data_IF_131424083567
#
_entry.id   IF_131424083567
#
_cell.length_a   1.000
_cell.length_b   1.000
_cell.length_c   1.000
_cell.angle_alpha   90.00
_cell.angle_beta   90.00
_cell.angle_gamma   90.00
#
_symmetry.space_group_name_H-M   'P 1'
#
loop_
_entity.id
_entity.type
_entity.pdbx_description
1 polymer ?
#
# COMPACT_ATOMS: atom_id res chain seq x y z
N UNK A 1 49.24 -48.94 -30.73
CA UNK A 1 48.38 -49.84 -31.59
C UNK A 1 47.14 -50.16 -30.10
N UNK A 2 45.79 -49.31 -30.81
CA UNK A 2 44.31 -49.80 -30.54
C UNK A 2 43.96 -49.74 -28.97
N UNK A 3 43.43 -48.54 -27.75
CA UNK A 3 41.93 -48.64 -27.19
C UNK A 3 41.62 -49.56 -26.26
N UNK A 4 41.19 -49.12 -25.62
CA UNK A 4 39.96 -49.45 -25.16
C UNK A 4 39.48 -48.68 -23.81
N UNK A 5 38.74 -48.29 -23.70
CA UNK A 5 37.70 -46.63 -23.00
C UNK A 5 36.94 -47.78 -21.97
N UNK A 6 36.96 -47.51 -20.69
CA UNK A 6 36.43 -48.44 -20.26
C UNK A 6 35.26 -46.84 -19.54
N UNK A 7 33.82 -47.07 -19.36
CA UNK A 7 32.56 -45.94 -18.55
C UNK A 7 32.96 -46.55 -17.50
N UNK A 8 32.79 -46.29 -16.46
CA UNK A 8 32.34 -46.34 -15.27
C UNK A 8 31.35 -45.27 -14.60
N UNK A 9 30.25 -45.68 -14.96
CA UNK A 9 29.10 -44.72 -14.34
C UNK A 9 29.24 -44.75 -12.77
N UNK A 10 29.38 -43.34 -12.49
CA UNK A 10 29.25 -43.53 -10.95
C UNK A 10 27.99 -43.22 -10.76
N UNK A 11 26.82 -44.13 -10.11
CA UNK A 11 25.47 -43.69 -9.16
C UNK A 11 25.75 -42.99 -8.48
N UNK A 12 25.49 -41.51 -8.15
CA UNK A 12 24.92 -40.13 -7.39
C UNK A 12 23.96 -40.89 -6.82
N UNK A 13 23.54 -41.66 -5.79
CA UNK A 13 22.15 -41.73 -5.03
C UNK A 13 22.12 -40.65 -4.54
N UNK A 14 21.51 -39.49 -4.66
CA UNK A 14 20.86 -38.43 -4.26
C UNK A 14 20.11 -38.78 -3.17
N UNK A 15 20.28 -38.77 -2.24
CA UNK A 15 19.57 -39.09 -0.84
C UNK A 15 18.74 -37.75 -0.96
N UNK A 16 17.63 -38.07 -1.00
CA UNK A 16 16.20 -37.01 -0.57
C UNK A 16 16.33 -36.62 0.88
N UNK A 17 17.34 -35.54 1.68
CA UNK A 17 17.28 -34.98 2.42
C UNK A 17 15.61 -33.96 2.81
N UNK A 18 14.99 -34.12 3.52
CA UNK A 18 13.86 -33.70 3.59
C UNK A 18 14.45 -31.66 3.38
N UNK A 19 14.37 -31.09 2.60
CA UNK A 19 14.30 -29.51 2.58
C UNK A 19 14.15 -28.94 3.64
N UNK A 20 15.20 -29.02 5.07
CA UNK A 20 15.41 -27.99 5.56
C UNK A 20 15.46 -26.57 5.26
N UNK A 21 14.38 -26.10 4.59
CA UNK A 21 14.02 -24.38 4.42
C UNK A 21 14.50 -24.27 5.92
N UNK A 22 15.44 -23.98 6.01
CA UNK A 22 15.75 -22.35 7.21
C UNK A 22 14.44 -21.18 7.16
N UNK A 23 13.82 -21.43 7.02
CA UNK A 23 12.64 -19.88 7.41
C UNK A 23 13.42 -18.78 7.13
N UNK A 24 13.49 -18.36 6.01
CA UNK A 24 14.46 -16.87 6.41
C UNK A 24 13.50 -15.78 6.74
N UNK A 25 13.99 -15.82 8.19
CA UNK A 25 13.40 -14.76 9.21
C UNK A 25 13.96 -13.65 8.42
N UNK A 26 13.33 -12.50 8.42
CA UNK A 26 13.29 -10.83 7.81
C UNK A 26 13.17 -10.11 9.08
N UNK A 27 14.00 -9.16 9.30
CA UNK A 27 14.28 -7.92 10.72
C UNK A 27 12.76 -7.19 10.35
N UNK A 28 11.76 -7.23 11.66
CA UNK A 28 11.47 -5.85 10.92
C UNK A 28 11.57 -4.97 11.50
N UNK A 29 11.01 -3.82 10.52
CA UNK A 29 11.69 -2.98 10.65
C UNK A 29 10.24 -1.77 11.23
N UNK A 30 11.47 -1.45 12.35
CA UNK A 30 10.65 -0.53 13.75
C UNK A 30 9.93 0.79 12.91
N UNK A 31 9.08 1.52 13.30
CA UNK A 31 7.99 2.57 12.63
C UNK A 31 8.12 4.10 13.59
N UNK A 32 8.20 3.45 15.12
CA UNK A 32 8.24 4.23 15.78
C UNK A 32 9.18 3.28 17.01
N UNK A 33 9.49 3.65 18.06
CA UNK A 33 10.32 2.84 19.67
C UNK A 33 10.74 3.86 20.73
N UNK A 34 10.00 3.10 21.76
CA UNK A 34 10.12 4.31 22.93
C UNK A 34 10.19 3.33 24.44
N UNK A 35 11.23 3.56 24.87
CA UNK A 35 11.38 2.94 25.71
C UNK A 35 11.97 3.61 27.06
N UNK A 36 11.77 2.95 28.35
CA UNK A 36 11.65 3.75 29.60
C UNK A 36 11.93 2.38 30.83
N UNK A 37 11.86 3.25 32.18
CA UNK A 37 12.27 2.54 32.96
C UNK A 37 11.45 3.46 34.12
N UNK A 38 10.07 2.15 34.91
CA UNK A 38 9.32 2.71 35.57
C UNK A 38 9.48 2.17 37.52
N UNK A 39 9.93 2.60 38.55
CA UNK A 39 9.84 1.98 39.84
C UNK A 39 9.10 1.06 40.20
N UNK A 40 7.72 1.52 39.90
CA UNK A 40 6.98 0.83 40.35
C UNK A 40 6.48 -1.12 39.88
N UNK A 41 7.06 -1.87 40.26
CA UNK A 41 6.83 -3.03 39.54
C UNK A 41 5.50 -3.47 39.26
N UNK A 42 4.63 -3.15 40.10
CA UNK A 42 3.02 -3.44 40.18
C UNK A 42 2.72 -3.36 39.04
N UNK A 43 2.93 -2.02 37.76
CA UNK A 43 2.65 -1.69 36.81
C UNK A 43 2.89 -2.64 35.58
N UNK A 44 4.00 -3.26 35.78
CA UNK A 44 4.26 -4.61 34.72
C UNK A 44 3.43 -5.64 34.84
N UNK A 45 3.22 -6.37 35.67
CA UNK A 45 2.10 -7.69 36.11
C UNK A 45 0.55 -7.30 35.50
N UNK A 46 0.31 -5.45 36.08
CA UNK A 46 -0.98 -5.21 35.92
C UNK A 46 -1.20 -4.95 34.21
N UNK A 47 -0.34 -4.40 33.40
CA UNK A 47 -0.25 -3.66 32.33
C UNK A 47 0.57 -3.78 31.06
N UNK A 48 1.10 -4.78 31.58
CA UNK A 48 1.99 -5.36 30.26
C UNK A 48 0.96 -6.58 29.51
N UNK A 49 0.62 -6.78 28.41
CA UNK A 49 -0.09 -7.46 27.58
C UNK A 49 0.50 -9.04 28.02
N UNK A 50 -0.39 -10.28 28.23
CA UNK A 50 0.22 -11.25 28.24
C UNK A 50 0.93 -11.58 26.86
N UNK A 51 -0.22 -10.99 25.75
CA UNK A 51 0.62 -11.87 24.72
C UNK A 51 1.76 -10.66 24.16
N UNK A 52 2.59 -9.93 24.56
CA UNK A 52 3.79 -9.46 24.57
C UNK A 52 3.17 -8.45 23.30
N UNK A 53 2.06 -7.86 23.14
CA UNK A 53 1.67 -6.88 22.33
C UNK A 53 0.34 -6.24 22.19
N UNK A 54 -0.25 -5.29 21.40
CA UNK A 54 -1.37 -4.38 21.58
C UNK A 54 -1.99 -4.16 19.96
N UNK A 55 -3.04 -4.35 19.52
CA UNK A 55 -3.89 -4.22 18.62
C UNK A 55 -5.15 -3.17 18.44
N UNK A 56 -4.91 -2.56 19.83
CA UNK A 56 -6.59 -1.36 19.76
C UNK A 56 -5.82 -0.59 20.40
N UNK A 57 -6.72 0.87 20.30
CA UNK A 57 -6.45 2.13 20.28
C UNK A 57 -6.61 2.24 22.68
N UNK A 58 -7.80 1.10 22.90
CA UNK A 58 -8.18 1.59 24.31
C UNK A 58 -6.81 0.95 24.97
N UNK A 59 -5.95 -0.03 24.87
CA UNK A 59 -5.61 -0.96 25.66
C UNK A 59 -4.23 0.19 25.76
N UNK A 60 -3.53 0.67 23.97
CA UNK A 60 -2.50 1.76 23.77
C UNK A 60 -2.57 2.98 24.71
N UNK A 61 -3.63 3.27 24.75
CA UNK A 61 -3.79 4.69 25.74
C UNK A 61 -3.54 4.11 27.12
N UNK A 62 -4.43 2.76 27.36
CA UNK A 62 -4.10 2.80 29.03
C UNK A 62 -3.19 2.37 29.64
N UNK A 63 -2.10 1.98 28.73
CA UNK A 63 -0.65 1.36 28.97
C UNK A 63 0.17 2.58 28.80
N UNK A 64 0.25 3.29 27.70
CA UNK A 64 0.54 4.78 28.18
C UNK A 64 0.45 5.33 28.89
N UNK A 65 -0.12 5.75 29.47
CA UNK A 65 -0.73 6.85 30.50
C UNK A 65 -0.18 6.12 31.83
N UNK A 66 -0.45 5.15 32.19
CA UNK A 66 0.45 4.66 33.36
C UNK A 66 2.00 4.48 33.36
N UNK A 67 2.60 4.14 32.36
CA UNK A 67 3.98 4.02 32.27
C UNK A 67 4.57 5.62 31.64
N UNK A 68 4.15 6.28 31.43
CA UNK A 68 3.97 7.79 30.42
C UNK A 68 3.23 8.92 31.31
N UNK A 69 2.99 8.93 32.57
CA UNK A 69 1.59 10.39 32.66
C UNK A 69 1.36 11.67 32.09
N UNK A 70 3.18 12.11 32.07
CA UNK A 70 3.51 13.16 32.02
C UNK A 70 3.45 13.21 30.52
N UNK A 71 3.16 12.19 29.44
CA UNK A 71 3.49 12.59 28.04
C UNK A 71 2.15 12.19 27.07
N UNK A 72 2.04 12.68 26.06
CA UNK A 72 0.79 12.58 25.28
C UNK A 72 0.46 11.51 24.61
N UNK A 73 -0.51 11.04 24.40
CA UNK A 73 -0.26 9.43 24.20
C UNK A 73 -0.07 9.48 22.38
N UNK A 74 0.72 8.86 21.88
CA UNK A 74 1.29 8.65 20.20
C UNK A 74 -0.29 8.79 19.95
N UNK A 75 -0.76 8.60 18.27
CA UNK A 75 -1.11 8.52 17.61
C UNK A 75 -0.89 7.04 17.22
N UNK A 76 -1.62 5.59 16.85
CA UNK A 76 -1.34 4.96 16.35
C UNK A 76 -2.45 4.35 15.57
N UNK A 77 -2.35 4.04 14.45
CA UNK A 77 -3.15 3.79 13.25
C UNK A 77 -3.53 2.37 13.14
N UNK A 78 -4.20 1.14 14.75
CA UNK A 78 -4.47 0.21 14.97
C UNK A 78 -5.03 -0.49 13.85
N UNK A 79 -5.65 -0.19 13.01
CA UNK A 79 -5.59 -0.75 11.29
C UNK A 79 -4.37 -0.99 10.47
N UNK A 80 -3.30 0.25 10.36
CA UNK A 80 -2.39 -0.30 9.86
C UNK A 80 -1.12 -0.79 10.58
N UNK A 81 -0.83 -0.58 11.75
CA UNK A 81 0.30 -1.03 12.66
C UNK A 81 -0.38 -2.01 14.32
N UNK A 82 0.39 -1.92 14.91
CA UNK A 82 0.49 -2.83 16.10
C UNK A 82 1.43 -2.08 16.94
N UNK A 83 1.65 -2.37 18.13
CA UNK A 83 2.55 -2.09 18.91
C UNK A 83 3.06 -3.74 19.82
N UNK A 84 4.50 -3.65 19.24
CA UNK A 84 5.10 -4.64 20.45
C UNK A 84 5.86 -4.26 21.58
N UNK A 85 5.38 -5.19 22.58
CA UNK A 85 5.73 -4.77 24.35
C UNK A 85 6.81 -5.87 24.74
N UNK A 86 7.83 -5.20 25.04
CA UNK A 86 8.62 -6.25 25.73
C UNK A 86 9.28 -5.63 27.14
N UNK A 87 9.31 -6.61 28.12
CA UNK A 87 9.63 -6.01 29.62
C UNK A 87 10.86 -6.60 30.41
N UNK A 88 11.73 -5.93 31.01
CA UNK A 88 12.32 -6.81 31.91
C UNK A 88 12.43 -6.40 33.35
N UNK A 89 12.46 -7.26 34.37
CA UNK A 89 12.55 -6.36 35.74
C UNK A 89 13.46 -6.32 36.18
N UNK A 90 13.75 -4.75 37.46
CA UNK A 90 14.76 -4.55 37.63
C UNK A 90 14.98 -3.17 36.79
N UNK A 91 15.68 -2.14 36.77
CA UNK A 91 15.45 -1.13 36.13
C UNK A 91 16.58 -1.00 35.01
N UNK A 92 16.52 -2.25 34.08
CA UNK A 92 17.08 -2.36 33.17
C UNK A 92 16.79 -1.46 32.03
N UNK A 93 17.59 -1.51 30.85
CA UNK A 93 17.88 -1.07 29.68
C UNK A 93 17.01 -2.57 28.75
N UNK A 94 16.12 -2.64 27.88
CA UNK A 94 14.87 -3.24 27.65
C UNK A 94 15.52 -2.94 25.79
N UNK A 95 15.82 -4.10 25.04
CA UNK A 95 16.06 -4.29 23.79
C UNK A 95 15.15 -5.16 23.36
N UNK A 96 14.82 -5.35 22.35
CA UNK A 96 14.11 -6.32 21.25
C UNK A 96 14.68 -6.20 19.84
N UNK A 97 14.70 -7.37 19.19
CA UNK A 97 14.72 -7.85 18.17
C UNK A 97 14.03 -8.52 17.00
N UNK A 98 12.61 -7.79 16.62
CA UNK A 98 11.62 -9.02 16.09
C UNK A 98 11.89 -9.29 14.50
N UNK A 99 11.26 -10.71 14.56
CA UNK A 99 11.90 -11.37 13.05
C UNK A 99 10.80 -11.80 12.85
N UNK A 100 10.09 -11.62 11.35
CA UNK A 100 8.99 -12.41 10.54
C UNK A 100 9.51 -13.89 10.14
N UNK A 101 8.53 -14.55 9.82
CA UNK A 101 9.32 -15.99 8.67
C UNK A 101 8.05 -15.94 7.47
N UNK A 102 7.99 -16.28 6.74
CA UNK A 102 7.19 -16.62 5.13
C UNK A 102 5.34 -17.00 5.60
N UNK A 103 5.79 -17.40 7.21
CA UNK A 103 4.47 -17.90 7.45
C UNK A 103 3.50 -16.38 8.05
N UNK A 104 4.18 -15.47 8.31
CA UNK A 104 3.39 -13.83 9.06
C UNK A 104 4.17 -14.74 10.29
N UNK A 105 4.86 -15.29 10.93
CA UNK A 105 4.92 -15.28 12.89
C UNK A 105 6.24 -14.47 12.71
N UNK A 106 5.46 -13.54 13.78
CA UNK A 106 6.77 -12.63 14.14
C UNK A 106 7.59 -13.30 15.64
N UNK A 107 8.52 -13.14 15.86
CA UNK A 107 9.83 -13.85 16.84
C UNK A 107 10.55 -12.74 17.35
N UNK A 108 10.54 -12.44 18.66
CA UNK A 108 11.34 -11.81 19.23
C UNK A 108 12.15 -12.07 20.33
N UNK A 109 13.16 -11.96 20.40
CA UNK A 109 13.36 -12.20 22.16
C UNK A 109 13.87 -10.74 22.95
N UNK A 110 13.42 -10.69 24.02
CA UNK A 110 13.58 -9.56 24.81
C UNK A 110 15.08 -9.78 25.08
N UNK A 111 16.00 -8.89 25.50
CA UNK A 111 17.47 -8.90 26.04
C UNK A 111 17.34 -7.63 26.80
N UNK A 112 18.50 -7.72 27.65
CA UNK A 112 18.32 -6.53 28.62
C UNK A 112 19.39 -6.20 29.86
N UNK A 113 20.34 -4.86 29.99
CA UNK A 113 20.74 -4.99 31.24
C UNK A 113 21.12 -5.93 32.33
N UNK A 114 21.79 -6.38 33.31
CA UNK A 114 21.87 -7.30 34.07
C UNK A 114 21.64 -6.22 35.28
N UNK A 115 20.62 -5.00 35.80
CA UNK A 115 20.69 -4.25 36.90
C UNK A 115 19.51 -4.88 37.91
N UNK A 116 20.17 -5.12 39.63
CA UNK A 116 18.81 -5.32 40.25
C UNK A 116 18.17 -4.46 40.74
N UNK A 117 17.27 -4.52 41.34
CA UNK A 117 16.31 -3.20 42.09
C UNK A 117 15.22 -3.32 41.67
N UNK A 118 14.22 -2.37 42.44
CA UNK A 118 13.02 -2.35 42.06
C UNK A 118 12.35 -1.92 40.72
N UNK A 119 11.19 -2.07 40.35
CA UNK A 119 10.53 -1.78 38.77
C UNK A 119 11.10 -2.25 38.25
N UNK A 120 10.86 -1.98 37.01
CA UNK A 120 11.31 -2.77 35.64
C UNK A 120 11.65 -1.65 34.40
N UNK A 121 12.03 -2.16 33.66
CA UNK A 121 12.59 -1.58 32.14
C UNK A 121 11.28 -2.16 31.11
N UNK A 122 11.25 -1.38 29.50
CA UNK A 122 10.47 -1.38 28.71
C UNK A 122 10.86 -1.31 27.68
N UNK A 123 11.01 -1.70 26.57
CA UNK A 123 10.74 -1.44 25.05
C UNK A 123 9.66 -1.39 24.29
N UNK A 124 8.69 -0.41 23.78
CA UNK A 124 7.76 -0.55 22.57
C UNK A 124 8.08 -0.24 21.48
N UNK A 125 7.81 -1.30 20.64
CA UNK A 125 8.06 -0.87 19.09
C UNK A 125 6.62 -0.98 18.13
N UNK A 126 6.48 0.24 17.23
CA UNK A 126 5.00 0.12 16.37
C UNK A 126 5.78 -0.60 15.21
N UNK A 127 5.21 -1.66 14.96
CA UNK A 127 5.66 -2.44 13.37
C UNK A 127 4.18 -2.10 12.63
N UNK A 128 4.39 -2.39 11.20
CA UNK A 128 3.43 -2.42 10.15
C UNK A 128 2.64 -3.66 10.76
N UNK A 129 1.22 -3.71 10.56
CA UNK A 129 0.29 -5.29 10.94
C UNK A 129 0.51 -5.74 9.49
N UNK A 130 0.52 -5.57 8.03
CA UNK A 130 0.65 -6.04 7.39
C UNK A 130 1.19 -7.38 7.06
N UNK A 131 0.72 -8.26 6.97
CA UNK A 131 1.39 -9.95 6.95
C UNK A 131 1.63 -10.68 8.10
N UNK A 132 1.54 -9.68 9.53
CA UNK A 132 1.78 -10.47 10.65
C UNK A 132 0.44 -11.17 11.26
N UNK A 133 0.55 -12.13 11.27
CA UNK A 133 0.11 -13.61 11.72
C UNK A 133 -0.28 -13.85 12.90
N UNK A 134 0.79 -14.50 13.39
CA UNK A 134 1.11 -14.44 15.17
C UNK A 134 2.30 -13.36 15.38
N UNK A 135 2.42 -13.28 16.77
CA UNK A 135 3.64 -13.01 17.25
C UNK A 135 4.17 -13.54 18.31
N UNK A 136 4.82 -14.45 18.76
CA UNK A 136 5.44 -15.04 19.76
C UNK A 136 4.32 -16.93 20.27
N UNK A 137 3.88 -17.27 19.40
CA UNK A 137 2.70 -17.73 19.04
C UNK A 137 1.25 -17.64 19.62
N UNK A 138 1.49 -15.95 19.99
CA UNK A 138 -0.09 -15.60 19.82
C UNK A 138 -0.72 -14.88 18.36
N UNK A 139 -2.06 -15.86 18.66
CA UNK A 139 -2.87 -14.83 17.37
C UNK A 139 -2.82 -13.49 17.25
N UNK A 140 -2.61 -12.97 15.90
CA UNK A 140 -3.40 -11.44 15.96
C UNK A 140 -4.17 -11.27 15.39
N UNK A 141 -5.52 -11.02 16.13
CA UNK A 141 -6.80 -11.16 15.71
C UNK A 141 -6.99 -9.86 14.39
N UNK A 142 -7.75 -9.95 13.33
CA UNK A 142 -7.81 -8.74 12.44
C UNK A 142 -8.24 -7.83 13.01
N UNK A 143 -7.86 -6.82 12.79
CA UNK A 143 -8.58 -5.45 13.09
C UNK A 143 -10.48 -5.69 12.90
N UNK A 144 -11.15 -6.79 13.42
CA UNK A 144 -12.72 -6.30 13.88
C UNK A 144 -12.99 -5.92 14.92
N UNK A 145 -13.20 -4.60 14.38
CA UNK A 145 -14.25 -3.57 15.19
C UNK A 145 -14.54 -3.25 13.83
N UNK A 146 -15.78 -3.56 13.98
CA UNK A 146 -16.60 -2.80 12.71
C UNK A 146 -16.52 -1.42 12.71
N UNK A 147 -15.73 -1.22 11.36
CA UNK A 147 -15.55 0.64 10.80
C UNK A 147 -15.75 0.41 9.80
N UNK A 148 -16.58 1.75 9.52
CA UNK A 148 -16.41 2.06 8.02
C UNK A 148 -16.00 3.24 8.09
N UNK A 149 -14.32 2.99 6.88
CA UNK A 149 -13.67 3.79 6.14
C UNK A 149 -14.27 4.93 5.46
N UNK A 150 -14.13 6.08 5.12
CA UNK A 150 -14.74 6.76 4.42
C UNK A 150 -14.25 7.91 3.66
N UNK A 151 -14.35 8.08 2.71
CA UNK A 151 -13.40 9.26 1.45
C UNK A 151 -14.32 10.00 0.64
N UNK A 152 -14.32 11.14 0.92
CA UNK A 152 -15.56 11.84 1.17
C UNK A 152 -14.92 13.28 0.29
N UNK A 153 -15.41 13.62 -1.17
CA UNK A 153 -15.13 14.25 -2.40
C UNK A 153 -16.16 15.40 -2.07
N UNK A 154 -16.42 16.80 -1.14
CA UNK A 154 -16.93 17.70 -0.97
C UNK A 154 -16.24 19.52 -0.42
N UNK A 155 -17.29 19.90 -0.41
CA UNK A 155 -17.05 21.32 -0.15
C UNK A 155 -17.33 21.23 1.63
N UNK A 156 -15.83 21.92 2.08
CA UNK A 156 -15.67 21.97 3.46
C UNK A 156 -16.09 23.18 3.87
N UNK A 157 -16.71 23.48 5.27
CA UNK A 157 -17.37 24.12 5.73
C UNK A 157 -16.41 24.82 7.26
N UNK A 158 -16.07 25.68 7.86
CA UNK A 158 -15.30 26.02 8.94
C UNK A 158 -16.01 27.37 9.91
N UNK A 159 -15.87 27.01 11.26
CA UNK A 159 -16.50 28.24 11.98
C UNK A 159 -17.78 28.42 12.42
N UNK A 160 -18.36 26.71 12.35
CA UNK A 160 -19.87 26.70 12.21
C UNK A 160 -20.41 26.81 13.99
N UNK A 161 -20.59 27.53 14.59
CA UNK A 161 -21.36 27.86 16.25
C UNK A 161 -22.95 26.96 16.08
N UNK A 162 -22.68 25.93 17.41
CA UNK A 162 -23.93 25.54 17.46
C UNK A 162 -24.47 25.86 18.97
N UNK A 163 -25.82 26.71 19.17
CA UNK A 163 -26.08 26.85 20.19
C UNK A 163 -26.36 25.72 20.88
N UNK A 164 -25.57 25.45 22.49
CA UNK A 164 -25.16 23.88 22.92
C UNK A 164 -23.66 23.65 22.41
N UNK A 165 -22.89 24.39 22.23
CA UNK A 165 -21.43 24.03 21.79
C UNK A 165 -21.40 22.51 21.23
N UNK A 166 -22.40 21.93 20.56
CA UNK A 166 -22.49 20.53 19.95
C UNK A 166 -22.06 20.39 18.51
N UNK A 167 -21.05 20.94 18.32
CA UNK A 167 -20.39 20.96 16.45
C UNK A 167 -18.81 20.56 16.66
N UNK A 168 -18.02 20.02 15.97
CA UNK A 168 -17.15 19.86 15.95
C UNK A 168 -16.40 21.42 15.14
N UNK A 169 -17.59 22.22 14.65
CA UNK A 169 -16.76 23.24 14.29
C UNK A 169 -16.87 23.01 12.59
N UNK A 170 -16.50 22.05 12.15
CA UNK A 170 -16.21 21.80 10.86
C UNK A 170 -17.10 20.50 9.91
N UNK A 171 -17.45 20.97 8.87
CA UNK A 171 -18.37 19.71 8.24
C UNK A 171 -17.44 19.74 6.51
N UNK A 172 -17.87 18.81 6.21
CA UNK A 172 -17.65 18.45 4.54
C UNK A 172 -19.16 18.01 4.24
N UNK A 173 -19.85 18.94 2.63
CA UNK A 173 -21.03 18.40 2.11
C UNK A 173 -20.51 17.71 1.25
N UNK A 174 -21.41 16.53 0.41
CA UNK A 174 -21.23 15.64 -0.60
C UNK A 174 -22.52 15.46 -1.09
N UNK A 175 -22.56 15.58 -1.96
CA UNK A 175 -24.48 14.91 -2.79
C UNK A 175 -25.16 14.96 -1.15
N UNK A 176 -25.57 16.75 -1.50
CA UNK A 176 -26.50 16.54 -0.35
C UNK A 176 -25.97 16.25 1.10
N UNK A 177 -25.69 15.57 1.18
CA UNK A 177 -25.12 15.22 2.94
C UNK A 177 -23.94 15.73 3.30
N UNK A 178 -24.04 15.66 5.13
CA UNK A 178 -23.34 16.80 5.73
C UNK A 178 -22.93 15.79 6.35
N UNK A 179 -21.28 15.67 6.84
CA UNK A 179 -20.57 14.94 7.92
C UNK A 179 -20.14 15.80 8.90
N UNK A 180 -19.82 15.94 9.90
CA UNK A 180 -18.62 16.66 10.86
C UNK A 180 -17.67 16.04 10.84
N UNK A 181 -16.52 16.52 10.71
CA UNK A 181 -15.16 16.58 10.81
C UNK A 181 -14.23 16.90 12.01
N UNK A 182 -14.39 15.32 12.43
CA UNK A 182 -13.08 15.75 13.82
C UNK A 182 -11.82 15.43 13.41
N UNK A 183 -11.19 16.46 13.67
CA UNK A 183 -9.41 16.51 13.46
C UNK A 183 -8.69 16.32 14.42
N UNK A 184 -9.31 15.27 15.71
CA UNK A 184 -8.55 15.41 17.16
C UNK A 184 -7.47 16.22 17.67
N UNK A 185 -6.54 16.35 18.03
CA UNK A 185 -5.54 17.39 18.42
C UNK A 185 -4.73 17.51 17.24
N UNK A 186 -4.84 17.45 15.96
CA UNK A 186 -3.99 17.69 14.65
C UNK A 186 -4.35 19.11 14.16
N UNK A 187 -3.63 20.15 14.83
CA UNK A 187 -3.44 21.37 14.77
C UNK A 187 -3.03 21.96 12.89
N UNK A 188 -2.07 21.08 12.41
CA UNK A 188 -2.19 21.10 10.48
C UNK A 188 -3.75 20.76 10.00
N UNK A 189 -4.04 19.62 10.46
CA UNK A 189 -5.20 19.52 9.53
C UNK A 189 -5.98 20.71 9.82
N UNK A 190 -6.88 21.11 11.24
CA UNK A 190 -7.69 22.41 11.43
C UNK A 190 -7.13 23.43 10.47
N UNK A 191 -5.68 23.85 10.70
CA UNK A 191 -5.46 25.00 9.67
C UNK A 191 -5.39 24.96 8.28
N UNK A 192 -5.80 23.18 8.01
CA UNK A 192 -5.76 23.22 6.14
C UNK A 192 -7.52 23.14 6.20
N UNK A 193 -8.03 22.87 6.88
CA UNK A 193 -9.63 23.19 6.45
C UNK A 193 -9.70 24.37 6.60
N UNK A 194 -9.73 25.37 7.62
CA UNK A 194 -9.64 26.73 7.47
C UNK A 194 -9.11 27.15 5.52
N UNK A 195 -7.75 26.89 5.42
CA UNK A 195 -7.68 27.31 4.29
C UNK A 195 -8.47 26.94 3.18
N UNK A 196 -9.21 25.72 3.38
CA UNK A 196 -10.11 25.20 2.84
C UNK A 196 -11.42 25.05 2.68
N UNK A 197 -11.74 26.30 4.02
CA UNK A 197 -13.16 26.48 4.03
C UNK A 197 -14.13 27.12 2.42
N UNK A 198 -14.83 27.05 2.52
CA UNK A 198 -15.61 27.50 0.96
C UNK A 198 -15.08 26.40 -0.47
N UNK A 199 -14.24 25.85 -0.07
CA UNK A 199 -13.55 24.86 -1.16
C UNK A 199 -13.64 23.43 -1.19
N UNK A 200 -13.86 22.91 -2.51
CA UNK A 200 -14.02 21.33 -2.52
C UNK A 200 -12.10 20.55 -2.10
N UNK A 201 -12.46 19.77 -1.21
CA UNK A 201 -11.54 18.80 -0.94
C UNK A 201 -11.78 17.75 -0.85
N UNK A 202 -10.67 16.75 -0.38
CA UNK A 202 -11.04 14.74 -0.16
C UNK A 202 -10.38 15.15 1.14
N UNK A 203 -11.25 14.44 1.78
CA UNK A 203 -11.25 13.68 3.14
C UNK A 203 -11.06 12.37 2.88
N UNK A 204 -10.28 11.76 4.20
CA UNK A 204 -10.27 10.24 4.70
C UNK A 204 -10.07 10.34 5.88
N UNK A 205 -11.11 9.43 6.43
CA UNK A 205 -10.93 9.08 7.89
C UNK A 205 -12.28 8.33 8.01
N UNK A 206 -12.26 7.77 9.75
CA UNK A 206 -13.10 6.58 10.04
C UNK A 206 -14.49 7.66 10.58
N UNK A 207 -15.59 6.82 10.03
CA UNK A 207 -16.83 7.56 9.94
C UNK A 207 -17.73 7.02 11.50
N UNK A 208 -17.73 7.77 12.43
CA UNK A 208 -18.34 7.15 13.88
C UNK A 208 -19.69 7.94 13.65
N UNK A 209 -20.16 7.17 14.57
CA UNK A 209 -21.56 7.77 15.41
C UNK A 209 -21.42 8.33 16.98
N UNK A 210 -22.16 9.47 17.22
CA UNK A 210 -22.19 10.29 18.31
C UNK A 210 -23.25 10.52 18.84
N UNK A 211 -24.24 10.08 20.13
CA UNK A 211 -25.51 11.05 20.51
C UNK A 211 -25.07 12.39 20.80
N UNK A 212 -25.48 13.33 20.39
CA UNK A 212 -26.54 14.69 20.83
C UNK A 212 -26.76 14.52 21.60
N UNK A 213 -26.61 15.92 22.69
CA UNK A 213 -26.98 16.52 24.10
C UNK A 213 -28.43 16.94 24.15
N UNK A 214 -29.39 17.29 22.72
CA UNK A 214 -30.19 17.94 22.74
C UNK A 214 -31.20 17.32 21.47
N UNK A 215 -30.24 16.66 20.55
CA UNK A 215 -30.95 16.22 19.31
C UNK A 215 -30.27 15.39 18.35
N UNK A 216 -30.37 14.67 17.11
CA UNK A 216 -30.66 13.13 16.45
C UNK A 216 -28.95 12.94 16.45
N UNK A 217 -28.73 11.82 16.36
CA UNK A 217 -27.49 10.95 16.19
C UNK A 217 -26.56 12.03 15.15
N UNK A 218 -25.29 12.21 15.48
CA UNK A 218 -24.41 13.07 14.51
C UNK A 218 -23.32 11.80 14.15
N UNK A 219 -23.16 12.19 12.57
CA UNK A 219 -22.30 11.47 11.99
C UNK A 219 -20.85 12.14 11.56
N UNK A 220 -19.82 12.11 12.47
CA UNK A 220 -18.46 12.46 12.40
C UNK A 220 -17.31 11.51 11.72
N UNK A 221 -16.95 12.23 11.02
CA UNK A 221 -15.62 11.64 10.31
C UNK A 221 -14.28 12.06 11.34
N UNK A 222 -13.87 10.78 11.83
CA UNK A 222 -12.26 11.08 12.49
C UNK A 222 -11.32 11.33 10.90
N UNK A 223 -10.75 12.30 11.11
CA UNK A 223 -10.18 12.80 9.77
C UNK A 223 -8.52 12.79 10.21
N UNK A 224 -8.21 11.50 9.30
CA UNK A 224 -6.63 11.07 9.42
C UNK A 224 -6.09 12.05 7.83
N UNK A 225 -6.39 12.25 6.94
CA UNK A 225 -6.14 12.65 5.79
C UNK A 225 -7.00 14.06 5.03
N UNK A 226 -6.44 15.54 4.96
CA UNK A 226 -7.66 16.01 4.16
C UNK A 226 -6.15 17.14 3.35
N UNK A 227 -7.05 17.11 2.14
CA UNK A 227 -6.38 17.95 0.98
C UNK A 227 -6.99 18.46 -0.06
N UNK A 228 -6.48 19.38 -0.30
CA UNK A 228 -7.71 20.90 -1.69
C UNK A 228 -7.78 19.49 -2.49
N UNK A 229 -9.36 19.39 -2.93
CA UNK A 229 -9.90 18.57 -3.98
C UNK A 229 -9.38 19.63 -5.77
N UNK A 230 -7.55 19.33 -5.48
CA UNK A 230 -7.43 19.61 -7.08
C UNK A 230 -8.41 18.77 -7.62
N UNK A 231 -8.93 19.10 -9.17
CA UNK A 231 -8.92 18.16 -9.86
C UNK A 231 -8.15 16.31 -10.41
N UNK A 232 -8.16 15.27 -9.45
CA UNK A 232 -7.31 14.74 -8.35
C UNK A 232 -7.13 13.00 -9.69
N UNK A 233 -5.99 13.48 -10.18
CA UNK A 233 -5.13 12.14 -10.45
C UNK A 233 -4.87 11.47 -9.55
N UNK A 234 -5.30 10.37 -9.30
CA UNK A 234 -5.72 9.26 -8.21
C UNK A 234 -3.29 8.93 -8.64
N UNK A 235 -2.73 9.55 -7.22
CA UNK A 235 -1.60 8.97 -7.64
C UNK A 235 -1.52 7.32 -7.28
N UNK A 236 -0.85 6.72 -7.62
CA UNK A 236 -0.78 5.07 -7.43
C UNK A 236 0.27 5.07 -6.46
N UNK A 237 0.24 4.12 -5.23
CA UNK A 237 1.38 4.17 -4.75
C UNK A 237 2.99 3.63 -5.02
N UNK A 238 3.62 4.70 -4.45
CA UNK A 238 5.12 4.51 -5.11
C UNK A 238 5.85 3.49 -4.72
N UNK A 239 6.61 2.78 -6.13
CA UNK A 239 7.26 1.63 -5.94
C UNK A 239 8.27 2.16 -6.00
N UNK A 240 9.27 1.18 -5.72
CA UNK A 240 10.92 1.89 -5.56
C UNK A 240 11.44 2.22 -6.86
N UNK A 241 11.46 3.65 -7.26
CA UNK A 241 11.80 3.97 -8.26
C UNK A 241 11.16 4.56 -9.82
N UNK A 242 9.97 4.42 -9.33
CA UNK A 242 8.39 4.69 -10.33
C UNK A 242 7.47 5.77 -9.42
N UNK A 243 6.83 6.52 -10.11
CA UNK A 243 5.62 6.53 -9.65
C UNK A 243 4.42 7.04 -10.68
N UNK A 244 3.09 7.01 -10.12
CA UNK A 244 2.01 7.02 -11.55
C UNK A 244 1.07 8.12 -10.66
N UNK A 245 0.54 9.23 -12.08
CA UNK A 245 -0.48 10.11 -11.73
C UNK A 245 -1.35 9.59 -12.90
N UNK A 246 -2.43 9.41 -11.97
CA UNK A 246 -3.99 8.60 -12.91
C UNK A 246 -4.90 9.31 -13.05
N UNK A 247 -5.33 9.92 -14.47
CA UNK A 247 -6.74 10.58 -14.56
C UNK A 247 -8.05 9.81 -14.24
N UNK A 248 -7.56 8.61 -14.87
CA UNK A 248 -9.12 8.11 -14.62
C UNK A 248 -8.37 6.31 -14.59
N UNK A 249 -9.58 5.38 -14.23
CA UNK A 249 -8.57 4.13 -13.54
C UNK A 249 -7.34 3.84 -12.33
N UNK A 250 -6.94 2.81 -12.45
CA UNK A 250 -6.10 2.19 -11.31
C UNK A 250 -4.49 2.09 -12.15
N UNK A 251 -3.70 2.80 -11.02
CA UNK A 251 -2.28 1.48 -11.51
C UNK A 251 -1.59 0.66 -10.55
N UNK A 252 -1.27 -0.21 -10.18
CA UNK A 252 -0.25 -0.89 -9.65
C UNK A 252 0.66 -1.09 -10.26
N UNK A 253 2.19 -0.81 -9.35
CA UNK A 253 3.34 -1.56 -9.76
C UNK A 253 3.32 -2.94 -9.20
N UNK A 254 3.85 -4.01 -10.26
CA UNK A 254 4.17 -5.00 -9.34
C UNK A 254 5.31 -5.56 -10.07
N UNK A 255 6.38 -6.42 -9.00
CA UNK A 255 7.79 -7.01 -9.54
C UNK A 255 7.61 -8.65 -9.81
N UNK A 256 7.78 -8.65 -11.19
CA UNK A 256 7.97 -10.37 -11.61
C UNK A 256 9.43 -10.84 -12.03
N UNK A 257 10.22 -11.79 -11.77
CA UNK A 257 11.01 -12.15 -11.98
C UNK A 257 12.05 -10.86 -12.76
N UNK A 258 12.22 -10.89 -13.11
CA UNK A 258 13.28 -9.36 -13.96
C UNK A 258 12.11 -8.36 -14.25
N UNK A 259 10.75 -8.23 -14.69
CA UNK A 259 10.39 -7.31 -15.10
C UNK A 259 9.57 -6.54 -14.02
N UNK A 260 9.30 -5.50 -14.02
CA UNK A 260 8.98 -4.45 -13.55
C UNK A 260 6.81 -4.20 -14.58
N UNK A 261 5.76 -4.58 -13.64
CA UNK A 261 4.77 -4.67 -14.48
C UNK A 261 3.72 -4.08 -13.81
N UNK A 262 3.26 -3.03 -14.84
CA UNK A 262 2.35 -1.74 -14.84
C UNK A 262 0.69 -2.52 -14.65
N UNK A 263 -0.38 -2.90 -14.07
CA UNK A 263 -1.01 -3.58 -13.42
C UNK A 263 -2.52 -2.62 -13.29
N UNK A 264 -2.94 -2.45 -14.82
CA UNK A 264 -4.24 -1.81 -15.09
C UNK A 264 -5.71 -1.89 -14.68
N UNK A 265 -6.23 -0.99 -13.88
CA UNK A 265 -7.86 -1.68 -13.46
C UNK A 265 -8.27 -0.52 -13.90
N UNK A 266 -9.71 -0.28 -14.86
CA UNK A 266 -10.31 0.61 -15.35
C UNK A 266 -12.15 0.27 -15.38
N UNK A 267 -12.52 0.67 -14.81
CA UNK A 267 -14.36 0.43 -14.47
C UNK A 267 -14.98 1.17 -15.72
N UNK A 268 -14.24 2.08 -16.09
CA UNK A 268 -14.72 2.67 -17.25
C UNK A 268 -14.51 2.32 -18.74
N UNK A 269 -13.77 1.64 -18.83
CA UNK A 269 -12.99 1.19 -19.90
C UNK A 269 -12.35 1.82 -20.53
N UNK A 270 -12.09 3.33 -19.97
CA UNK A 270 -11.16 4.47 -20.50
C UNK A 270 -10.30 4.88 -19.96
N UNK A 271 -8.95 5.39 -19.86
CA UNK A 271 -8.39 6.06 -19.03
C UNK A 271 -6.30 6.70 -19.50
N UNK A 272 -5.89 7.21 -18.64
CA UNK A 272 -5.08 7.73 -19.19
C UNK A 272 -4.06 8.34 -17.95
N UNK A 273 -2.81 7.50 -17.76
CA UNK A 273 -1.98 7.50 -16.79
C UNK A 273 -0.44 8.29 -17.23
N UNK A 274 0.34 8.70 -16.65
CA UNK A 274 1.73 9.31 -16.57
C UNK A 274 2.34 8.78 -15.54
N UNK A 275 3.94 8.42 -16.10
CA UNK A 275 4.33 7.47 -14.77
C UNK A 275 5.75 7.78 -15.12
N UNK A 276 6.15 8.28 -14.06
CA UNK A 276 7.11 9.48 -13.71
C UNK A 276 8.55 8.62 -13.24
N UNK A 277 9.53 8.32 -13.75
CA UNK A 277 10.88 7.38 -13.28
C UNK A 277 11.43 8.25 -11.64
N UNK A 278 11.45 7.70 -11.06
CA UNK A 278 12.07 8.61 -9.65
C UNK A 278 13.38 7.44 -9.26
N UNK A 279 13.75 6.57 -9.75
CA UNK A 279 15.13 6.28 -9.77
C UNK A 279 16.10 6.46 -10.92
N UNK A 280 17.36 6.41 -11.24
CA UNK A 280 18.39 6.51 -12.16
C UNK A 280 18.01 5.92 -13.60
N UNK A 281 17.49 4.77 -13.49
CA UNK A 281 17.10 4.08 -14.82
C UNK A 281 15.67 3.91 -14.67
N UNK A 282 15.22 3.43 -15.87
CA UNK A 282 13.85 2.99 -15.98
C UNK A 282 14.36 0.89 -15.68
N UNK A 283 13.29 0.47 -15.29
CA UNK A 283 13.82 -1.04 -15.18
C UNK A 283 13.92 -2.06 -15.98
N UNK A 284 14.82 -2.61 -16.33
CA UNK A 284 15.28 -3.84 -17.46
C UNK A 284 13.88 -3.88 -18.72
N UNK A 285 13.14 -4.58 -18.18
CA UNK A 285 11.98 -4.98 -18.65
C UNK A 285 10.46 -4.34 -18.12
N UNK A 286 9.68 -3.40 -18.89
CA UNK A 286 8.81 -3.24 -18.43
C UNK A 286 7.40 -4.33 -19.53
N UNK A 287 6.55 -4.45 -18.47
CA UNK A 287 5.20 -4.99 -19.05
C UNK A 287 3.80 -4.19 -18.70
N UNK A 288 2.67 -4.32 -19.39
CA UNK A 288 1.55 -3.61 -19.15
C UNK A 288 0.21 -4.41 -18.82
N UNK A 289 -0.17 -4.55 -18.16
CA UNK A 289 -1.63 -5.79 -18.06
C UNK A 289 -2.67 -4.55 -17.96
N UNK A 290 -3.37 -5.04 -18.61
CA UNK A 290 -4.67 -4.18 -18.89
C UNK A 290 -6.03 -4.93 -18.58
N UNK A 291 -6.85 -5.02 -17.26
CA UNK A 291 -7.56 -5.65 -17.02
C UNK A 291 -9.31 -4.97 -17.90
N UNK A 292 -9.20 -5.06 -18.94
CA UNK A 292 -10.01 -4.88 -19.97
C UNK A 292 -11.13 -5.95 -19.97
N UNK A 293 -12.36 -5.27 -20.91
CA UNK A 293 -13.26 -6.57 -21.68
C UNK A 293 -12.52 -6.75 -23.09
N UNK A 294 -12.03 -5.93 -23.59
CA UNK A 294 -11.20 -5.77 -25.22
C UNK A 294 -10.48 -4.40 -25.23
N UNK A 295 -9.46 -4.52 -25.95
CA UNK A 295 -8.31 -3.96 -26.24
C UNK A 295 -8.32 -2.91 -27.59
N UNK A 296 -9.30 -2.06 -27.58
CA UNK A 296 -9.47 -1.24 -28.49
C UNK A 296 -8.32 -0.31 -28.74
N UNK A 297 -7.56 0.69 -28.32
CA UNK A 297 -6.51 0.96 -28.39
C UNK A 297 -5.05 1.02 -26.75
N UNK A 298 -4.15 0.71 -26.74
CA UNK A 298 -3.31 1.10 -25.74
C UNK A 298 -2.64 2.04 -26.43
N UNK A 299 -2.17 3.40 -25.92
CA UNK A 299 -1.40 4.19 -26.52
C UNK A 299 -0.30 4.43 -25.64
N UNK A 300 1.48 4.31 -26.06
CA UNK A 300 2.27 4.56 -25.08
C UNK A 300 3.00 5.63 -25.24
N UNK A 301 2.74 6.72 -24.84
CA UNK A 301 4.26 7.91 -25.46
C UNK A 301 5.38 8.71 -24.74
N UNK A 302 6.12 9.00 -25.18
CA UNK A 302 7.10 9.83 -24.68
C UNK A 302 8.16 10.97 -25.72
N UNK A 303 8.68 11.98 -25.20
CA UNK A 303 9.31 12.85 -25.77
C UNK A 303 9.35 12.58 -27.61
N UNK A 304 10.04 11.38 -27.76
CA UNK A 304 10.33 10.90 -29.43
C UNK A 304 8.81 10.29 -30.03
N UNK A 305 8.32 9.94 -29.51
CA UNK A 305 6.84 9.31 -30.16
C UNK A 305 5.75 8.76 -29.53
N UNK A 306 4.69 7.89 -30.48
CA UNK A 306 3.64 7.34 -29.40
C UNK A 306 3.67 6.47 -30.08
N UNK A 307 3.98 4.92 -29.17
CA UNK A 307 3.55 3.94 -29.83
C UNK A 307 2.06 3.29 -29.55
N UNK A 308 1.10 2.28 -30.35
CA UNK A 308 -0.31 2.34 -30.42
C UNK A 308 -0.40 0.52 -30.63
N UNK A 309 -1.37 0.30 -29.51
CA UNK A 309 -1.41 -1.34 -29.93
C UNK A 309 -2.99 -1.70 -29.96
N UNK A 310 -3.53 -2.11 -30.66
CA UNK A 310 -4.54 -2.88 -30.81
C UNK A 310 -5.27 -3.99 -31.11
N UNK A 311 -6.01 -4.82 -30.40
CA UNK A 311 -6.49 -6.01 -30.41
C UNK A 311 -8.16 -6.20 -31.44
N UNK A 312 -7.93 -7.03 -32.75
CA UNK A 312 -9.41 -6.82 -32.86
C UNK A 312 -10.23 -7.73 -32.34
N UNK A 313 -11.15 -7.85 -31.85
CA UNK A 313 -12.23 -7.96 -30.82
C UNK A 313 -13.11 -9.45 -31.55
N UNK A 314 -12.87 -9.96 -32.91
CA UNK A 314 -13.35 -10.98 -33.70
C UNK A 314 -12.06 -11.59 -34.42
N UNK A 315 -13.00 -12.63 -34.69
CA UNK A 315 -12.02 -13.36 -35.61
C UNK A 315 -10.59 -13.92 -34.63
N UNK A 316 -9.55 -13.82 -35.55
CA UNK A 316 -7.94 -14.54 -34.63
C UNK A 316 -7.37 -13.76 -33.97
N UNK A 317 -8.45 -12.41 -33.23
CA UNK A 317 -7.78 -11.21 -32.93
C UNK A 317 -6.54 -10.75 -33.39
N UNK A 318 -6.43 -10.67 -34.35
CA UNK A 318 -5.17 -9.84 -35.07
C UNK A 318 -5.19 -8.54 -34.31
N UNK A 319 -3.74 -8.34 -34.63
CA UNK A 319 -2.75 -7.37 -33.59
C UNK A 319 -2.85 -6.11 -34.84
N UNK A 320 -2.53 -5.01 -34.08
CA UNK A 320 -1.99 -3.63 -35.31
C UNK A 320 -1.22 -3.04 -34.34
N UNK A 321 -0.47 -3.01 -34.61
CA UNK A 321 0.73 -2.21 -33.66
C UNK A 321 0.89 -0.97 -34.77
N UNK A 322 1.36 0.32 -34.15
CA UNK A 322 2.05 1.03 -35.47
C UNK A 322 2.95 2.29 -34.11
N UNK A 323 4.00 3.01 -34.55
CA UNK A 323 4.78 4.07 -33.80
C UNK A 323 4.62 5.42 -34.85
N UNK A 324 4.39 5.98 -34.27
CA UNK A 324 4.58 8.04 -34.51
C UNK A 324 5.16 8.38 -34.17
N UNK A 325 6.39 9.23 -34.94
CA UNK A 325 7.09 9.88 -34.53
C UNK A 325 7.07 11.16 -35.56
N UNK A 326 6.81 12.16 -35.07
CA UNK A 326 6.48 13.45 -35.92
C UNK A 326 5.48 13.03 -36.76
N UNK A 327 6.02 13.30 -37.73
CA UNK A 327 4.96 13.07 -39.33
C UNK A 327 5.18 11.89 -39.77
N UNK A 328 5.99 11.26 -39.37
CA UNK A 328 6.09 9.73 -39.78
C UNK A 328 5.28 8.85 -38.76
N UNK A 329 4.67 8.24 -39.61
CA UNK A 329 3.90 7.30 -38.97
C UNK A 329 3.80 5.58 -39.67
N UNK A 330 4.54 4.28 -39.27
CA UNK A 330 4.76 3.04 -39.28
C UNK A 330 3.78 1.99 -38.97
N UNK A 331 3.32 0.78 -39.18
CA UNK A 331 2.75 -0.03 -39.23
C UNK A 331 3.91 -0.95 -38.71
N UNK A 332 3.72 -1.42 -36.97
CA UNK A 332 4.84 -2.28 -37.01
C UNK A 332 4.43 -3.90 -37.03
N UNK A 333 5.19 -4.93 -37.49
CA UNK A 333 5.25 -6.16 -37.63
C UNK A 333 6.36 -6.62 -37.49
N UNK A 334 6.70 -7.84 -37.59
CA UNK A 334 7.81 -8.93 -37.29
C UNK A 334 8.64 -8.98 -38.24
N UNK A 335 10.00 -8.65 -38.23
CA UNK A 335 10.79 -8.56 -37.16
C UNK A 335 11.49 -7.45 -37.01
N UNK A 336 10.72 -6.96 -36.69
CA UNK A 336 11.19 -4.97 -35.88
C UNK A 336 11.09 -5.22 -34.99
N UNK A 337 12.82 -4.65 -34.25
CA UNK A 337 12.77 -5.08 -32.73
C UNK A 337 11.43 -4.02 -32.08
N UNK A 338 10.94 -2.93 -32.32
CA UNK A 338 9.47 -2.38 -31.92
C UNK A 338 8.81 -2.47 -32.08
N UNK A 339 8.24 -4.10 -32.63
CA UNK A 339 7.41 -5.06 -32.04
C UNK A 339 7.22 -5.84 -31.23
N UNK A 340 6.08 -5.49 -30.15
CA UNK A 340 5.82 -6.09 -29.64
C UNK A 340 4.54 -6.66 -29.63
N UNK A 341 4.55 -8.68 -28.96
CA UNK A 341 3.18 -9.11 -29.41
C UNK A 341 2.38 -9.20 -27.78
N UNK A 342 1.00 -8.82 -28.35
CA UNK A 342 -0.18 -8.67 -27.22
C UNK A 342 -0.90 -9.68 -26.71
N UNK A 343 -0.29 -10.30 -25.56
CA UNK A 343 -0.92 -12.00 -25.29
C UNK A 343 -2.36 -11.10 -24.23
N UNK A 344 -3.62 -12.55 -24.66
CA UNK A 344 -4.35 -12.44 -23.74
C UNK A 344 -3.61 -13.82 -22.65
N UNK A 345 -4.08 -13.24 -20.85
CA UNK A 345 -3.84 -13.77 -20.42
C UNK A 345 -5.02 -14.07 -19.94
N UNK A 346 -5.56 -15.61 -18.73
CA UNK A 346 -6.28 -15.74 -18.27
C UNK A 346 -7.62 -16.24 -19.09
N UNK A 347 -8.80 -16.25 -18.34
CA UNK A 347 -9.88 -16.71 -19.24
C UNK A 347 -9.81 -17.50 -20.31
N UNK A 348 -11.02 -17.71 -21.02
CA UNK A 348 -11.16 -18.45 -22.34
C UNK A 348 -10.44 -18.27 -23.53
N UNK A 349 -9.86 -16.94 -23.67
CA UNK A 349 -9.03 -15.81 -24.40
C UNK A 349 -9.98 -15.57 -25.29
N UNK A 350 -11.75 -15.16 -25.66
CA UNK A 350 -12.42 -14.82 -25.89
C UNK A 350 -12.53 -13.25 -25.89
N UNK A 351 -12.82 -12.87 -26.91
CA UNK A 351 -12.87 -11.12 -26.70
C UNK A 351 -14.60 -10.92 -27.09
N UNK A 352 -15.59 -10.54 -26.01
CA UNK A 352 -14.70 -9.87 -24.25
C UNK A 352 -14.83 -10.62 -23.57
N UNK A 353 -13.76 -10.18 -23.15
CA UNK A 353 -12.60 -11.01 -21.58
C UNK A 353 -13.48 -11.50 -20.84
N UNK A 354 -14.27 -12.55 -20.28
CA UNK A 354 -14.65 -12.50 -19.16
C UNK A 354 -13.78 -13.14 -17.96
N UNK A 355 -12.87 -12.17 -17.40
CA UNK A 355 -11.43 -12.26 -16.80
C UNK A 355 -10.39 -13.02 -17.64
N UNK A 356 -9.40 -12.54 -16.96
CA UNK A 356 -7.94 -12.57 -17.23
C UNK A 356 -8.02 -10.67 -17.99
N UNK A 357 -6.66 -10.76 -18.26
CA UNK A 357 -6.15 -9.33 -19.22
C UNK A 357 -5.43 -9.42 -20.24
N UNK A 358 -4.73 -8.24 -20.92
CA UNK A 358 -3.98 -8.02 -22.06
C UNK A 358 -2.75 -7.69 -21.58
N UNK A 359 -2.16 -8.47 -21.55
CA UNK A 359 -0.39 -7.95 -21.48
C UNK A 359 0.83 -7.68 -22.53
N UNK A 360 1.11 -6.81 -22.82
CA UNK A 360 2.24 -6.21 -23.58
C UNK A 360 3.78 -5.48 -22.70
N UNK A 361 4.10 -6.40 -23.63
CA UNK A 361 5.08 -6.22 -23.39
C UNK A 361 5.99 -4.29 -23.91
N UNK A 362 6.55 -3.84 -22.96
CA UNK A 362 6.94 -2.28 -23.81
C UNK A 362 8.55 -2.57 -24.54
N UNK A 363 8.67 -2.01 -25.56
CA UNK A 363 10.18 -1.87 -26.65
C UNK A 363 10.84 -1.54 -25.82
N UNK A 364 12.30 -1.77 -25.38
CA UNK A 364 13.29 -1.61 -25.05
C UNK A 364 13.82 -0.14 -25.47
N UNK A 365 13.47 0.33 -27.11
CA UNK A 365 14.00 1.56 -27.50
C UNK A 365 12.74 2.14 -27.25
N UNK A 366 11.71 2.01 -26.49
CA UNK A 366 10.64 2.94 -25.87
C UNK A 366 11.92 3.78 -24.40
N UNK A 367 12.55 3.07 -24.11
CA UNK A 367 12.99 3.72 -23.12
C UNK A 367 14.49 4.36 -23.15
N UNK A 368 14.99 4.04 -24.39
CA UNK A 368 16.79 4.07 -24.53
C UNK A 368 17.38 5.51 -24.37
N UNK A 369 16.56 6.76 -24.30
CA UNK A 369 16.80 7.82 -23.80
C UNK A 369 17.14 8.44 -22.54
N UNK A 370 16.17 6.74 -21.68
CA UNK A 370 15.71 6.80 -20.22
C UNK A 370 15.12 8.25 -20.02
N UNK A 371 13.81 8.54 -20.20
CA UNK A 371 12.98 9.65 -20.26
C UNK A 371 12.80 9.59 -18.95
N UNK A 372 12.25 10.93 -18.30
CA UNK A 372 11.61 11.13 -17.05
C UNK A 372 10.21 10.23 -16.72
N UNK A 373 9.72 10.39 -17.53
CA UNK A 373 8.51 10.08 -18.19
C UNK A 373 7.77 9.51 -19.07
N UNK A 374 6.49 8.45 -18.82
CA UNK A 374 6.12 7.81 -20.31
C UNK A 374 4.58 8.41 -19.93
N UNK A 375 3.77 8.67 -20.99
CA UNK A 375 2.15 8.08 -20.76
C UNK A 375 1.33 7.68 -21.53
N UNK A 376 0.64 6.94 -20.80
CA UNK A 376 -0.15 5.76 -21.18
C UNK A 376 -2.00 6.14 -21.54
N UNK A 377 -1.84 5.85 -22.34
CA UNK A 377 -4.10 5.65 -22.58
C UNK A 377 -4.22 4.75 -23.32
N UNK A 378 -5.64 3.90 -22.59
CA UNK A 378 -6.09 3.05 -23.07
C UNK A 378 -7.64 3.31 -23.36
N UNK A 379 -8.52 2.66 -23.99
CA UNK A 379 -9.34 2.28 -24.66
C UNK A 379 -9.80 0.66 -24.63
N UNK A 380 -11.02 0.38 -24.03
CA UNK A 380 -12.00 -0.72 -24.03
C UNK A 380 -13.00 -0.60 -25.21
N UNK A 381 -13.26 -1.03 -26.27
CA UNK A 381 -14.46 -1.62 -26.98
C UNK A 381 -15.56 -1.79 -26.25
N UNK A 382 -16.04 -2.05 -25.25
CA UNK A 382 -17.01 -2.62 -24.25
C UNK A 382 -17.42 -1.49 -23.03
N UNK A 383 -16.99 -0.30 -23.15
CA UNK A 383 -16.82 0.37 -21.94
C UNK A 383 -18.37 1.09 -21.87
#
# INVERSE_FOLDING_TARGET
>A
MTAKISLLLAFLAILCSPDWVLAQRVEIKALETWSGKLADKSLRGKLAPQTEFITDAAAWKKLWQAWRPDQEVPHVDFAQDLVLVGTAPGPNNVGMNPQIDADGNVTFVIFSTKMGGPGFGYKLVQVERKGIATINGHAVKEANEDSITVSVVGTVRTGLVAIGGETTGTTITANEITWELDFGQNAKLRQLADKLAGKKATVKGTLVRRPGVEGPTRWIVEVTKLKAATAEQETAPKQDGLSAVVSKGKVKFLQHAEATIFDITSEKGIGTATIHRTADHWPGQVLVRLHLKGLESLQVSNAKGVFEWSLASGGDHQQTTTYQSGREHSTLAPPSLLYTEVKIVGGNASIPLEGGYFEVPLPAPLFADNPSEITLRWIDFYR
#
